data_IF_848090859092
#
_entry.id   IF_848090859092
#
_cell.length_a   1.000
_cell.length_b   1.000
_cell.length_c   1.000
_cell.angle_alpha   90.00
_cell.angle_beta   90.00
_cell.angle_gamma   90.00
#
_symmetry.space_group_name_H-M   'P 1'
#
loop_
_entity.id
_entity.type
_entity.pdbx_description
1 polymer ?
#
# COMPACT_ATOMS: atom_id res chain seq x y z
N UNK A 1 9.16 18.59 -7.31
CA UNK A 1 8.27 19.28 -6.08
C UNK A 1 7.74 18.29 -5.12
N UNK A 2 6.68 19.12 -4.27
CA UNK A 2 6.71 17.89 -3.02
C UNK A 2 5.51 17.16 -3.32
N UNK A 3 5.56 15.97 -2.94
CA UNK A 3 4.81 15.12 -2.78
C UNK A 3 3.37 15.23 -1.69
N UNK A 4 2.08 14.79 -2.52
CA UNK A 4 1.25 14.90 -1.39
C UNK A 4 1.22 14.19 -0.53
N UNK A 5 1.10 14.57 0.68
CA UNK A 5 0.35 13.50 2.17
C UNK A 5 -1.16 13.25 2.09
N UNK A 6 -1.47 12.24 2.68
CA UNK A 6 -2.36 11.91 3.69
C UNK A 6 -4.09 12.34 2.67
N UNK A 7 -3.55 11.76 1.52
CA UNK A 7 -4.97 11.76 0.19
C UNK A 7 -5.58 11.70 0.25
N UNK A 8 -6.44 10.99 1.61
CA UNK A 8 -7.57 10.24 1.88
C UNK A 8 -8.38 11.11 2.50
N UNK A 9 -7.61 12.08 3.30
CA UNK A 9 -8.53 12.98 3.92
C UNK A 9 -9.70 13.90 3.34
N UNK A 10 -10.68 13.53 3.99
CA UNK A 10 -11.80 14.50 3.13
C UNK A 10 -12.71 13.79 2.27
N UNK A 11 -12.30 12.69 1.88
CA UNK A 11 -12.79 11.88 0.75
C UNK A 11 -13.99 10.98 1.96
N UNK A 12 -15.29 11.64 1.25
CA UNK A 12 -16.79 10.71 1.79
C UNK A 12 -16.30 9.68 2.25
N UNK A 13 -17.46 8.78 2.75
CA UNK A 13 -17.56 7.61 3.15
C UNK A 13 -18.19 7.28 2.16
N UNK A 14 -18.18 5.63 2.36
CA UNK A 14 -18.88 5.15 0.75
C UNK A 14 -20.54 4.60 1.09
N UNK A 15 -20.93 5.11 2.40
CA UNK A 15 -22.32 4.62 3.18
C UNK A 15 -22.21 5.66 3.97
N UNK A 16 -23.50 6.29 4.28
CA UNK A 16 -24.25 7.75 5.20
C UNK A 16 -24.35 7.11 6.27
N UNK A 17 -23.93 5.49 6.61
CA UNK A 17 -24.23 5.19 8.33
C UNK A 17 -23.31 3.45 8.69
N UNK A 18 -21.73 4.13 8.43
CA UNK A 18 -20.94 3.02 8.43
C UNK A 18 -21.02 2.53 9.85
N UNK A 19 -21.27 1.08 10.00
CA UNK A 19 -21.15 0.40 11.06
C UNK A 19 -19.87 -0.31 11.73
N UNK A 20 -19.00 -0.24 11.06
CA UNK A 20 -17.75 0.14 11.55
C UNK A 20 -16.79 0.55 10.20
N UNK A 21 -15.81 1.66 10.53
CA UNK A 21 -15.15 1.95 9.58
C UNK A 21 -13.74 1.96 9.58
N UNK A 22 -12.51 1.96 9.63
CA UNK A 22 -11.30 1.60 10.47
C UNK A 22 -10.02 2.06 8.99
N UNK A 23 -9.10 2.82 9.27
CA UNK A 23 -8.37 3.50 8.30
C UNK A 23 -6.64 3.57 9.08
N UNK A 24 -6.28 4.52 8.29
CA UNK A 24 -4.84 4.71 8.81
C UNK A 24 -4.91 6.26 9.39
N UNK A 25 -4.38 6.00 10.49
CA UNK A 25 -4.69 7.77 11.31
C UNK A 25 -3.28 8.12 11.21
N UNK A 26 -2.24 7.57 10.49
CA UNK A 26 -0.92 8.21 10.78
C UNK A 26 -0.39 8.24 9.15
N UNK A 27 -0.02 9.22 9.22
CA UNK A 27 1.15 10.50 7.98
C UNK A 27 1.44 9.52 7.01
N UNK A 28 0.98 9.23 5.96
CA UNK A 28 1.62 8.78 4.66
C UNK A 28 1.91 10.01 3.28
N UNK A 29 2.85 9.57 2.57
CA UNK A 29 3.06 10.29 1.72
C UNK A 29 2.49 9.72 -0.06
N UNK A 30 1.97 10.24 -0.79
CA UNK A 30 1.24 9.60 -2.15
C UNK A 30 2.37 9.36 -2.92
N UNK A 31 3.14 8.58 -3.01
CA UNK A 31 3.89 7.90 -4.44
C UNK A 31 2.95 7.52 -5.63
N UNK A 32 3.50 7.53 -6.62
CA UNK A 32 2.99 7.31 -7.87
C UNK A 32 3.74 7.55 -9.04
N UNK A 33 3.04 7.16 -10.76
CA UNK A 33 4.04 7.28 -11.36
C UNK A 33 4.85 8.46 -11.86
N UNK A 34 6.13 8.62 -12.09
CA UNK A 34 7.01 9.35 -12.33
C UNK A 34 7.42 10.62 -11.58
N UNK A 35 6.75 10.70 -9.94
CA UNK A 35 7.00 11.48 -9.20
C UNK A 35 8.28 12.06 -8.46
N UNK A 36 9.25 11.09 -8.66
CA UNK A 36 10.59 11.35 -8.62
C UNK A 36 11.77 11.79 -10.00
N UNK A 37 10.35 12.00 -11.27
CA UNK A 37 10.66 12.45 -12.55
C UNK A 37 11.73 11.11 -13.56
N UNK A 38 11.59 9.56 -12.66
CA UNK A 38 11.75 8.39 -12.98
C UNK A 38 10.90 7.84 -14.26
N UNK A 39 11.19 7.64 -15.29
CA UNK A 39 9.48 7.20 -16.14
C UNK A 39 9.62 5.24 -15.48
N UNK A 40 8.80 5.17 -14.59
CA UNK A 40 8.03 4.08 -14.21
C UNK A 40 6.97 3.49 -14.94
N UNK A 41 6.49 4.12 -15.75
CA UNK A 41 5.15 3.76 -15.94
C UNK A 41 4.50 2.39 -16.81
N UNK A 42 4.12 1.56 -16.37
CA UNK A 42 3.68 -0.04 -17.03
C UNK A 42 4.37 -1.41 -16.62
N UNK A 43 5.30 -0.43 -14.94
CA UNK A 43 6.28 -1.63 -14.06
C UNK A 43 6.36 -1.19 -13.08
N UNK A 44 6.40 0.07 -12.66
CA UNK A 44 6.76 0.71 -11.50
C UNK A 44 5.85 0.88 -10.41
N UNK A 45 4.10 0.44 -10.86
CA UNK A 45 3.22 0.71 -9.70
C UNK A 45 3.56 -0.11 -8.46
N UNK A 46 4.11 -1.34 -8.21
CA UNK A 46 4.63 -2.19 -7.02
C UNK A 46 5.43 -1.69 -6.25
N UNK A 47 6.64 -0.93 -6.84
CA UNK A 47 7.50 -0.25 -6.04
C UNK A 47 6.71 1.38 -5.39
N UNK A 48 6.28 2.35 -6.24
CA UNK A 48 5.44 3.34 -5.86
C UNK A 48 4.23 3.13 -5.07
N UNK A 49 3.78 1.60 -4.81
CA UNK A 49 2.97 1.25 -3.56
C UNK A 49 4.09 0.56 -2.19
N UNK A 50 4.98 0.29 -2.21
CA UNK A 50 6.19 -0.05 -1.59
C UNK A 50 6.78 1.83 -1.08
N UNK A 51 6.66 2.92 -1.80
CA UNK A 51 7.26 3.40 -1.36
C UNK A 51 6.51 4.29 -0.65
N UNK A 52 4.96 4.22 -0.84
CA UNK A 52 3.91 4.98 0.09
C UNK A 52 3.65 4.11 1.43
N UNK A 53 4.05 2.76 1.44
CA UNK A 53 3.97 2.08 2.75
C UNK A 53 5.31 2.99 3.54
N UNK A 54 6.91 2.60 2.64
CA UNK A 54 8.03 3.48 3.21
C UNK A 54 7.61 4.53 3.81
N UNK A 55 7.15 5.89 3.59
CA UNK A 55 7.21 7.00 3.84
C UNK A 55 6.29 6.70 5.51
N UNK A 56 5.30 6.18 4.98
CA UNK A 56 4.43 5.62 6.33
C UNK A 56 5.62 5.22 7.49
N UNK A 57 6.27 4.64 7.94
CA UNK A 57 7.31 3.75 8.32
C UNK A 57 8.21 4.69 8.83
N UNK A 58 8.72 5.69 7.88
CA UNK A 58 10.25 6.50 7.79
C UNK A 58 9.23 7.45 9.23
N UNK A 59 8.00 7.77 8.64
CA UNK A 59 7.14 9.38 9.55
C UNK A 59 7.10 8.36 10.64
N UNK A 60 6.87 6.92 11.16
CA UNK A 60 6.31 6.88 12.74
C UNK A 60 7.88 5.99 13.66
N UNK A 61 9.21 6.14 12.66
CA UNK A 61 10.28 5.94 13.11
C UNK A 61 10.88 6.54 14.52
N UNK A 62 10.56 6.72 15.58
CA UNK A 62 10.57 7.38 16.96
C UNK A 62 11.98 7.10 17.60
N UNK A 63 12.96 6.16 16.68
CA UNK A 63 14.15 5.57 17.15
C UNK A 63 15.13 6.81 16.56
N UNK A 64 14.71 7.67 15.14
CA UNK A 64 15.79 8.09 14.50
C UNK A 64 16.71 7.64 13.99
N UNK A 65 16.66 6.52 13.33
CA UNK A 65 17.64 5.48 11.78
C UNK A 65 16.75 5.78 10.84
N UNK A 66 15.90 6.53 10.94
CA UNK A 66 14.97 7.41 9.89
C UNK A 66 15.65 6.75 8.13
N UNK A 67 15.35 5.56 8.36
CA UNK A 67 15.38 5.24 6.89
C UNK A 67 14.58 5.90 6.08
N UNK A 68 15.44 6.63 4.89
CA UNK A 68 14.42 7.07 3.62
C UNK A 68 13.91 6.13 2.86
N UNK A 69 12.68 6.86 2.42
CA UNK A 69 11.74 6.00 1.03
C UNK A 69 12.77 5.89 0.49
N UNK A 70 13.00 4.53 -0.18
CA UNK A 70 13.97 4.17 -0.88
C UNK A 70 13.61 4.39 -2.42
N UNK A 71 14.56 4.74 -3.04
CA UNK A 71 14.51 4.70 -4.61
C UNK A 71 14.10 3.63 -5.37
N UNK A 72 13.17 3.26 -6.76
CA UNK A 72 13.31 2.08 -6.66
C UNK A 72 14.45 1.62 -7.59
N UNK A 73 15.95 1.88 -7.67
CA UNK A 73 17.42 1.49 -7.50
C UNK A 73 17.57 0.67 -6.47
N UNK A 74 17.38 1.27 -5.43
CA UNK A 74 17.95 0.64 -4.16
C UNK A 74 16.86 -0.35 -3.69
N UNK A 75 15.71 -0.29 -4.05
CA UNK A 75 14.81 -1.55 -4.61
C UNK A 75 15.13 -2.69 -4.93
N UNK A 76 16.15 -2.13 -6.14
CA UNK A 76 16.12 -3.65 -6.94
C UNK A 76 17.64 -3.94 -6.75
N UNK A 77 18.49 -3.01 -5.96
CA UNK A 77 19.51 -3.62 -5.26
C UNK A 77 19.21 -4.39 -3.73
N UNK A 78 18.28 -4.26 -3.13
CA UNK A 78 17.91 -4.46 -2.16
C UNK A 78 17.48 -6.22 -1.90
N UNK A 79 16.56 -5.87 -3.47
CA UNK A 79 15.95 -7.60 -3.73
C UNK A 79 17.11 -8.71 -4.02
N UNK A 80 18.17 -8.00 -4.74
CA UNK A 80 19.45 -8.89 -4.90
C UNK A 80 20.66 -8.91 -4.27
N UNK A 81 20.30 -7.81 -2.55
CA UNK A 81 21.21 -7.99 -1.59
C UNK A 81 20.63 -9.64 -1.11
N UNK A 82 19.15 -9.26 -1.00
CA UNK A 82 18.46 -10.46 -0.14
C UNK A 82 18.67 -12.01 -0.91
N UNK A 83 18.77 -11.76 -2.33
CA UNK A 83 19.10 -12.76 -2.95
C UNK A 83 18.07 -13.80 -3.94
N UNK A 84 17.09 -12.62 -3.70
CA UNK A 84 15.65 -13.07 -4.33
C UNK A 84 15.76 -12.31 -5.55
N UNK A 85 16.81 -11.78 -6.58
CA UNK A 85 16.94 -11.47 -7.58
C UNK A 85 18.13 -11.45 -8.23
N UNK A 86 18.41 -12.14 -9.60
CA UNK A 86 19.78 -12.13 -9.88
C UNK A 86 19.91 -10.23 -10.37
N UNK A 87 21.77 -10.47 -10.21
CA UNK A 87 22.55 -8.83 -10.95
C UNK A 87 21.68 -8.37 -11.80
N UNK A 88 21.00 -9.27 -12.84
CA UNK A 88 20.68 -8.07 -14.14
C UNK A 88 19.16 -7.39 -14.09
N UNK A 89 18.89 -7.81 -12.24
CA UNK A 89 17.54 -7.02 -11.95
C UNK A 89 17.77 -5.47 -11.53
N UNK A 90 18.89 -5.16 -11.58
CA UNK A 90 19.28 -3.92 -11.12
C UNK A 90 19.21 -2.96 -12.53
N UNK A 91 18.70 -1.87 -12.39
CA UNK A 91 18.46 -1.12 -13.38
C UNK A 91 17.36 -1.78 -14.58
N UNK A 92 16.57 -3.10 -14.13
CA UNK A 92 15.82 -3.47 -15.24
C UNK A 92 14.09 -2.48 -14.96
N UNK A 93 13.39 -3.02 -16.04
CA UNK A 93 11.84 -2.51 -15.87
C UNK A 93 10.87 -3.67 -15.78
N UNK A 94 11.61 -4.57 -14.75
CA UNK A 94 10.90 -5.79 -14.03
C UNK A 94 9.70 -4.99 -13.11
N UNK A 95 8.16 -6.01 -12.97
CA UNK A 95 7.61 -5.09 -11.81
C UNK A 95 7.75 -6.43 -11.11
N UNK A 96 7.55 -5.87 -9.13
CA UNK A 96 7.63 -6.45 -8.27
C UNK A 96 5.89 -6.50 -7.76
N UNK A 97 5.98 -7.68 -6.77
CA UNK A 97 4.72 -8.09 -6.31
C UNK A 97 4.93 -8.00 -4.61
N UNK A 98 3.76 -8.33 -3.89
CA UNK A 98 3.17 -8.54 -2.47
C UNK A 98 4.55 -9.18 -2.21
N UNK A 99 4.87 -10.31 -2.65
CA UNK A 99 6.37 -10.83 -2.28
C UNK A 99 7.12 -9.88 -1.84
N UNK A 100 8.03 -9.59 -3.01
CA UNK A 100 9.05 -8.77 -3.15
C UNK A 100 9.31 -7.35 -1.90
N UNK A 101 7.70 -7.01 -2.14
CA UNK A 101 7.54 -5.67 -1.09
C UNK A 101 7.57 -6.32 0.09
N UNK A 102 6.80 -7.23 0.75
CA UNK A 102 7.56 -7.77 1.62
C UNK A 102 9.26 -8.33 2.11
N UNK A 103 9.93 -8.38 1.29
CA UNK A 103 10.93 -8.81 1.85
C UNK A 103 11.84 -7.38 2.03
N UNK A 104 11.77 -6.57 1.04
CA UNK A 104 12.52 -5.02 1.19
C UNK A 104 11.84 -4.41 2.40
N UNK A 105 10.85 -4.56 2.85
CA UNK A 105 9.94 -3.97 4.24
C UNK A 105 10.99 -4.38 5.18
N UNK A 106 11.01 -5.69 5.40
CA UNK A 106 11.74 -6.20 6.39
C UNK A 106 13.11 -5.92 6.72
N UNK A 107 14.10 -6.48 5.00
CA UNK A 107 15.04 -5.63 5.12
C UNK A 107 15.34 -4.07 5.29
N UNK A 108 14.68 -2.84 5.29
CA UNK A 108 14.81 -1.79 5.40
C UNK A 108 14.53 -1.13 6.50
N UNK A 109 13.49 -1.70 6.86
CA UNK A 109 13.01 -1.28 8.08
C UNK A 109 12.82 -2.21 9.28
N UNK A 110 13.18 -3.67 9.36
CA UNK A 110 12.96 -4.35 10.52
C UNK A 110 11.49 -4.67 10.99
N UNK A 111 10.82 -4.37 10.12
CA UNK A 111 9.21 -4.14 10.06
C UNK A 111 9.09 -6.26 9.26
N UNK A 112 8.15 -7.07 10.16
CA UNK A 112 7.85 -8.20 9.68
C UNK A 112 7.22 -8.21 8.85
N UNK A 113 6.46 -9.19 7.41
CA UNK A 113 5.43 -9.12 6.87
C UNK A 113 4.53 -10.14 6.52
N UNK A 114 3.54 -10.27 6.50
CA UNK A 114 2.86 -11.47 6.40
C UNK A 114 1.77 -11.39 4.77
N UNK A 115 2.13 -12.11 4.08
CA UNK A 115 1.62 -12.21 2.98
C UNK A 115 -0.30 -13.29 3.17
N UNK A 116 -0.57 -12.45 2.50
CA UNK A 116 -1.94 -12.89 2.93
C UNK A 116 -2.69 -13.11 1.30
N UNK A 117 -2.81 -14.72 1.44
CA UNK A 117 -3.27 -15.05 -0.03
C UNK A 117 -4.88 -15.04 0.04
N UNK A 118 -5.73 -14.28 -0.86
CA UNK A 118 -6.43 -14.43 -1.32
C UNK A 118 -6.91 -14.91 -2.30
N UNK A 119 -8.17 -15.95 -2.61
CA UNK A 119 -8.25 -16.93 -4.01
C UNK A 119 -9.50 -16.18 -4.38
N UNK A 120 -9.50 -16.63 -5.89
CA UNK A 120 -10.58 -16.24 -6.54
C UNK A 120 -11.84 -16.13 -5.85
N UNK A 121 -12.73 -14.90 -5.77
CA UNK A 121 -13.79 -14.21 -4.91
C UNK A 121 -13.87 -14.69 -3.52
N UNK A 122 -12.78 -14.95 -3.43
CA UNK A 122 -12.13 -14.64 -1.67
C UNK A 122 -12.33 -13.38 -0.81
N UNK A 123 -12.18 -12.11 -1.67
CA UNK A 123 -12.18 -11.16 -0.87
C UNK A 123 -13.26 -10.98 0.33
N UNK A 124 -14.66 -11.24 0.62
CA UNK A 124 -15.33 -11.40 2.08
C UNK A 124 -14.72 -12.29 2.88
N UNK A 125 -14.00 -13.26 2.34
CA UNK A 125 -13.28 -14.38 3.82
C UNK A 125 -12.65 -13.71 4.02
N UNK A 126 -11.84 -12.97 3.37
CA UNK A 126 -10.06 -12.28 3.80
C UNK A 126 -10.56 -10.83 5.11
N UNK A 127 -11.71 -10.18 4.41
CA UNK A 127 -11.96 -8.72 4.89
C UNK A 127 -11.77 -8.61 6.62
N UNK A 128 -12.39 -9.88 7.50
CA UNK A 128 -11.87 -9.46 8.91
C UNK A 128 -10.38 -9.14 8.84
N UNK A 129 -9.46 -9.96 8.33
CA UNK A 129 -8.35 -10.09 8.32
C UNK A 129 -7.81 -8.20 8.12
N UNK A 130 -8.18 -7.58 6.87
CA UNK A 130 -7.61 -6.56 6.73
C UNK A 130 -8.35 -5.37 7.87
N UNK A 131 -9.48 -5.43 8.44
CA UNK A 131 -10.46 -4.62 9.20
C UNK A 131 -9.44 -4.96 10.77
N UNK A 132 -8.92 -6.31 10.81
CA UNK A 132 -8.10 -6.45 12.11
C UNK A 132 -6.28 -5.62 11.94
N UNK A 133 -6.03 -5.91 10.91
CA UNK A 133 -4.87 -5.12 10.40
C UNK A 133 -4.97 -3.86 11.12
N UNK A 134 -5.98 -3.33 10.59
CA UNK A 134 -6.16 -1.71 10.60
C UNK A 134 -6.58 -1.07 12.05
N UNK A 135 -7.16 -2.03 12.45
CA UNK A 135 -7.62 -2.30 13.92
C UNK A 135 -6.86 -2.13 14.92
N UNK A 136 -5.46 -2.89 14.91
CA UNK A 136 -4.99 -3.29 15.70
C UNK A 136 -3.87 -2.14 16.74
N UNK A 137 -3.45 -1.48 15.90
CA UNK A 137 -2.57 -0.65 15.99
C UNK A 137 -3.01 1.21 15.28
N UNK A 138 -3.06 2.43 15.94
CA UNK A 138 -3.21 3.77 15.48
C UNK A 138 -1.94 3.66 14.31
N UNK A 139 -0.99 3.07 15.03
CA UNK A 139 0.37 3.26 13.33
C UNK A 139 0.51 2.04 12.76
N UNK A 140 -0.66 1.59 12.26
CA UNK A 140 -0.75 0.68 11.45
C UNK A 140 -0.52 1.20 9.98
N UNK A 141 -0.01 0.71 8.83
CA UNK A 141 0.61 1.08 7.89
C UNK A 141 -0.65 0.93 6.45
N UNK A 142 -0.56 1.53 5.52
CA UNK A 142 -0.65 1.16 4.43
C UNK A 142 -0.42 -0.51 4.29
N UNK A 143 -1.34 -0.84 3.19
CA UNK A 143 -0.78 -2.81 2.38
C UNK A 143 -0.71 -2.03 1.37
N UNK A 144 0.30 -2.90 0.98
CA UNK A 144 -0.02 -3.31 -0.85
C UNK A 144 -1.07 -4.26 -1.01
N UNK A 145 -1.58 -4.60 -1.77
CA UNK A 145 -2.14 -5.82 -2.99
C UNK A 145 -2.27 -5.35 -4.24
N UNK A 146 -1.43 -6.47 -4.60
CA UNK A 146 -1.26 -7.20 -6.07
C UNK A 146 -2.34 -8.24 -6.33
N UNK A 147 -2.77 -7.84 -7.55
CA UNK A 147 -3.41 -9.09 -8.48
C UNK A 147 -2.96 -9.87 -9.62
N UNK A 148 -3.28 -10.55 -9.93
CA UNK A 148 -2.48 -11.48 -11.25
C UNK A 148 -2.98 -11.21 -12.88
N UNK A 149 -4.38 -10.68 -12.58
CA UNK A 149 -4.97 -10.37 -14.06
C UNK A 149 -4.70 -9.19 -14.38
N UNK A 150 -5.15 -7.76 -12.91
CA UNK A 150 -5.20 -6.44 -13.09
C UNK A 150 -3.69 -5.97 -13.38
N UNK A 151 -3.08 -7.09 -13.02
CA UNK A 151 -1.17 -6.22 -13.11
C UNK A 151 -0.91 -5.21 -12.69
N UNK A 152 -1.82 -4.94 -11.07
CA UNK A 152 -1.75 -3.42 -10.94
C UNK A 152 -2.00 -3.68 -9.08
N UNK A 153 -0.66 -3.15 -8.69
CA UNK A 153 -0.74 -2.73 -7.26
C UNK A 153 -1.07 -1.98 -7.35
N UNK A 154 -1.58 -1.71 -5.89
CA UNK A 154 -3.09 -1.09 -5.11
C UNK A 154 -2.42 -0.86 -3.98
N UNK A 155 -2.39 0.26 -3.41
CA UNK A 155 -2.21 0.61 -1.47
C UNK A 155 -3.86 0.22 -1.45
N UNK A 156 -3.93 -0.40 -0.05
CA UNK A 156 -5.30 -0.48 0.48
C UNK A 156 -4.96 0.60 2.13
N UNK A 157 -5.87 1.75 2.46
CA UNK A 157 -5.79 2.42 3.44
C UNK A 157 -7.21 2.26 4.43
N UNK A 158 -7.40 1.41 4.06
CA UNK A 158 -8.86 1.32 5.33
C UNK A 158 -10.29 0.00 4.76
N UNK A 159 -10.69 -0.18 5.78
CA UNK A 159 -11.69 -1.04 5.79
C UNK A 159 -12.95 -0.38 6.10
N UNK A 160 -13.98 -0.45 5.50
CA UNK A 160 -15.58 0.31 6.31
C UNK A 160 -16.53 -1.21 5.61
N UNK A 161 -17.80 -1.25 6.12
CA UNK A 161 -18.69 -1.99 6.66
C UNK A 161 -19.92 -1.36 7.45
N UNK A 162 -21.06 -2.00 6.60
CA UNK A 162 -22.29 -1.88 7.31
C UNK A 162 -23.24 -2.97 6.93
N UNK A 163 -23.92 -3.57 7.25
CA UNK A 163 -24.65 -4.87 7.26
C UNK A 163 -23.76 -5.99 6.53
N UNK A 164 -24.09 -5.74 4.97
CA UNK A 164 -23.17 -7.19 4.04
C UNK A 164 -22.34 -6.65 3.31
N UNK A 165 -22.57 -5.16 3.38
CA UNK A 165 -21.83 -4.57 2.13
C UNK A 165 -20.53 -4.07 2.86
N UNK A 166 -19.19 -4.19 1.62
CA UNK A 166 -17.98 -4.29 2.63
C UNK A 166 -17.10 -3.11 1.35
N UNK A 167 -16.20 -2.58 1.96
CA UNK A 167 -15.17 -1.65 1.24
C UNK A 167 -14.18 -1.66 1.47
N UNK A 168 -13.32 -1.97 0.60
CA UNK A 168 -11.54 -1.12 0.74
C UNK A 168 -11.31 0.32 0.47
N UNK A 169 -10.50 1.11 0.69
CA UNK A 169 -10.43 2.31 1.05
C UNK A 169 -8.66 2.16 0.03
N UNK A 170 -8.71 2.44 -1.63
CA UNK A 170 -8.29 2.10 -2.54
C UNK A 170 -7.40 3.46 -3.06
N UNK A 171 -6.09 3.36 -2.71
CA UNK A 171 -5.00 4.68 -3.26
C UNK A 171 -4.41 4.06 -4.41
N UNK A 172 -4.56 4.05 -5.49
CA UNK A 172 -3.82 4.12 -6.88
C UNK A 172 -2.74 4.90 -7.33
N UNK A 173 -1.61 3.89 -7.33
CA UNK A 173 -0.52 4.26 -7.80
C UNK A 173 0.15 4.99 -9.60
N UNK A 174 -0.95 4.94 -9.77
CA UNK A 174 -0.91 4.52 -11.89
C UNK A 174 -1.18 6.13 -11.74
N UNK A 175 -1.48 7.62 -11.40
CA UNK A 175 -1.14 8.22 -11.28
C UNK A 175 -0.32 9.06 -12.25
N UNK A 176 -0.51 9.65 -13.48
CA UNK A 176 1.08 10.06 -14.17
C UNK A 176 0.74 11.56 -14.47
N UNK A 177 -0.02 12.54 -14.05
CA UNK A 177 -0.50 13.91 -14.04
C UNK A 177 0.69 14.59 -13.10
N UNK A 178 0.55 15.74 -13.35
CA UNK A 178 1.75 16.97 -12.69
C UNK A 178 1.28 16.89 -11.35
N UNK A 179 1.35 18.53 -11.20
CA UNK A 179 0.61 19.15 -10.25
C UNK A 179 -0.84 18.63 -9.83
N UNK A 180 -0.97 18.21 -8.79
CA UNK A 180 -2.16 17.63 -8.58
C UNK A 180 -2.95 18.46 -7.18
N UNK A 181 -4.05 17.76 -6.49
CA UNK A 181 -4.67 18.23 -5.19
C UNK A 181 -4.74 17.10 -4.59
N UNK A 182 -5.16 16.44 -3.76
CA UNK A 182 -6.16 15.88 -2.90
C UNK A 182 -7.68 15.57 -3.58
N UNK A 183 -8.63 16.41 -3.48
CA UNK A 183 -9.55 16.99 -3.97
C UNK A 183 -9.67 16.63 -5.80
N UNK A 184 -8.20 16.70 -6.49
CA UNK A 184 -8.57 16.39 -7.57
C UNK A 184 -8.30 15.01 -7.72
N UNK A 185 -7.80 14.05 -6.91
CA UNK A 185 -6.93 12.44 -7.22
C UNK A 185 -8.41 11.85 -6.10
N UNK A 186 -9.17 12.42 -5.27
CA UNK A 186 -10.96 11.66 -4.88
C UNK A 186 -11.59 11.54 -6.16
N UNK A 187 -11.95 12.98 -6.76
CA UNK A 187 -12.73 13.13 -7.96
C UNK A 187 -12.47 12.41 -9.13
N UNK A 188 -10.95 11.91 -9.34
CA UNK A 188 -10.82 11.02 -10.49
C UNK A 188 -10.65 9.56 -10.03
N UNK A 189 -10.69 9.25 -8.87
CA UNK A 189 -10.68 8.21 -8.71
C UNK A 189 -9.40 7.35 -8.13
N UNK A 190 -8.30 7.57 -8.09
CA UNK A 190 -7.28 7.36 -7.50
C UNK A 190 -7.06 6.92 -6.31
N UNK A 191 -7.77 7.64 -5.46
CA UNK A 191 -8.27 7.73 -4.14
C UNK A 191 -9.92 7.15 -3.86
N UNK A 192 -10.17 6.23 -3.63
CA UNK A 192 -11.58 5.97 -3.29
C UNK A 192 -12.10 4.64 -2.49
N UNK A 193 -12.94 4.36 -2.01
CA UNK A 193 -13.17 3.72 -1.71
C UNK A 193 -14.63 2.73 -2.75
N UNK A 194 -13.62 0.96 -2.29
CA UNK A 194 -14.41 0.48 -3.38
C UNK A 194 -14.82 -0.80 -3.45
N UNK A 195 -16.42 -1.11 -3.40
CA UNK A 195 -17.22 -2.01 -2.76
C UNK A 195 -16.25 -3.70 -3.42
N UNK A 196 -16.52 -4.21 -2.20
CA UNK A 196 -16.09 -5.77 -2.64
C UNK A 196 -16.30 -6.47 -4.14
N UNK A 197 -17.80 -6.57 -4.30
CA UNK A 197 -18.33 -6.70 -6.13
C UNK A 197 -17.68 -6.07 -6.57
N UNK A 198 -16.99 -4.92 -6.59
CA UNK A 198 -16.31 -4.78 -7.90
C UNK A 198 -14.71 -5.06 -8.42
N UNK A 199 -14.05 -5.88 -7.40
CA UNK A 199 -12.80 -6.85 -7.50
C UNK A 199 -13.28 -7.71 -8.64
N UNK A 200 -12.32 -8.16 -9.37
CA UNK A 200 -12.48 -9.24 -10.51
C UNK A 200 -12.52 -10.32 -9.16
N UNK A 201 -13.62 -11.10 -9.67
CA UNK A 201 -13.92 -12.58 -8.81
C UNK A 201 -13.51 -13.73 -9.41
N UNK A 202 -12.64 -13.39 -10.33
CA UNK A 202 -12.15 -14.61 -11.43
C UNK A 202 -10.08 -14.51 -11.05
N UNK A 203 -10.12 -13.35 -10.47
CA UNK A 203 -8.50 -12.91 -10.06
C UNK A 203 -8.08 -13.39 -8.84
N UNK A 204 -6.88 -13.86 -8.58
CA UNK A 204 -6.53 -14.31 -6.68
C UNK A 204 -5.77 -12.46 -6.43
N UNK A 205 -5.83 -12.37 -5.57
CA UNK A 205 -4.80 -11.56 -4.90
C UNK A 205 -3.70 -11.63 -3.43
N UNK A 206 -2.86 -10.98 -3.21
CA UNK A 206 -1.65 -11.16 -2.89
C UNK A 206 -1.40 -9.90 -2.24
N UNK A 207 -1.88 -9.99 -0.59
CA UNK A 207 -2.01 -8.88 0.42
C UNK A 207 -0.35 -9.00 1.20
N UNK A 208 0.47 -7.74 1.10
CA UNK A 208 1.92 -7.81 1.84
C UNK A 208 0.55 -6.96 3.34
N UNK A 209 1.20 -7.58 4.38
CA UNK A 209 0.50 -7.11 5.55
C UNK A 209 1.79 -7.03 6.62
N UNK A 210 2.52 -5.44 6.79
CA UNK A 210 3.65 -5.27 7.72
C UNK A 210 2.96 -5.24 9.46
N UNK A 211 3.92 -6.50 9.97
CA UNK A 211 3.57 -6.70 11.36
C UNK A 211 3.63 -5.83 12.51
N UNK A 212 2.68 -5.10 13.09
CA UNK A 212 3.19 -4.27 14.04
C UNK A 212 2.49 -5.11 15.53
N UNK A 213 3.66 -5.38 16.45
CA UNK A 213 3.28 -5.41 17.66
C UNK A 213 3.33 -4.16 18.83
N UNK A 214 2.03 -4.96 19.78
CA UNK A 214 1.89 -3.50 20.16
C UNK A 214 2.90 -3.67 21.89
N UNK A 215 4.35 -4.05 21.09
CA UNK A 215 5.09 -3.78 22.45
C UNK A 215 5.29 -2.21 22.44
N UNK A 216 4.94 -1.72 23.38
CA UNK A 216 4.71 -0.22 23.47
C UNK A 216 5.78 -0.60 24.56
N UNK A 217 7.34 0.37 23.81
CA UNK A 217 8.93 0.14 24.52
C UNK A 217 7.93 1.68 25.51
N UNK A 218 7.91 1.33 26.73
CA UNK A 218 7.47 1.85 28.00
C UNK A 218 9.26 1.83 28.09
N UNK A 219 9.93 2.91 28.04
CA UNK A 219 11.09 3.60 28.61
C UNK A 219 10.77 4.77 29.61
#
# INVERSE_FOLDING_TARGET
>A
MALLSNVHSGLSDPTTSPQKKVHITNSYVYYHYKCDGYNDVGWGCGYRTLQTIASHLSLQDKQGKAVQVPTLMKIQETLVEIGDKELSFIKSREWIGSFEVCLVIDKLYDVPCKILHCPSGGMTSIFPKLEEHFAKSSSAPPIMMGGDRDASSKGVLGTCSVDDDRWLLVLDPHYQGGQTSAAKLQREGYIRWIHLSEFDKQSFYNICLPQFSNVLCTI
#
